data_IF_696191312071
#
_entry.id   IF_696191312071
#
_cell.length_a   1.000
_cell.length_b   1.000
_cell.length_c   1.000
_cell.angle_alpha   90.00
_cell.angle_beta   90.00
_cell.angle_gamma   90.00
#
_symmetry.space_group_name_H-M   'P 1'
#
loop_
_entity.id
_entity.type
_entity.pdbx_description
1 polymer ?
#
# COMPACT_ATOMS: atom_id res chain seq x y z
N UNK A 1 3.24 -4.32 11.49
CA UNK A 1 2.16 -5.29 10.57
C UNK A 1 1.59 -4.14 10.03
N UNK A 2 0.89 -4.17 8.66
CA UNK A 2 0.32 -3.46 8.00
C UNK A 2 -0.50 -2.73 8.10
N UNK A 3 -1.45 -2.04 8.31
CA UNK A 3 -3.18 -1.92 8.21
C UNK A 3 -3.39 -0.53 6.49
N UNK A 4 -4.93 -0.70 6.20
CA UNK A 4 -5.21 0.79 5.56
C UNK A 4 -5.87 1.24 6.46
N UNK A 5 -5.72 2.60 6.32
CA UNK A 5 -6.29 3.75 6.64
C UNK A 5 -6.71 4.93 5.35
N UNK A 6 -8.16 4.68 5.76
CA UNK A 6 -8.90 5.50 4.63
C UNK A 6 -8.31 7.06 4.29
N UNK A 7 -8.27 7.22 2.96
CA UNK A 7 -7.50 8.93 3.17
C UNK A 7 -9.17 9.35 2.62
N UNK A 8 -8.85 10.76 2.70
CA UNK A 8 -10.04 11.96 2.28
C UNK A 8 -10.65 11.55 1.26
N UNK A 9 -10.06 11.29 0.06
CA UNK A 9 -10.82 10.71 -1.04
C UNK A 9 -10.60 9.21 -1.15
N UNK A 10 -12.03 9.13 -2.29
CA UNK A 10 -12.30 7.57 -2.03
C UNK A 10 -11.49 6.49 -2.95
N UNK A 11 -10.82 7.16 -3.74
CA UNK A 11 -10.23 6.72 -4.67
C UNK A 11 -8.49 5.90 -4.06
N UNK A 12 -7.91 6.56 -2.82
CA UNK A 12 -6.84 5.91 -2.23
C UNK A 12 -7.05 5.59 -0.78
N UNK A 13 -6.15 4.55 -0.15
CA UNK A 13 -5.82 4.58 0.95
C UNK A 13 -4.30 4.83 1.35
N UNK A 14 -4.39 5.16 2.89
CA UNK A 14 -2.93 5.29 3.21
C UNK A 14 -2.42 4.06 3.77
N UNK A 15 -1.35 3.55 3.67
CA UNK A 15 -0.70 2.34 4.43
C UNK A 15 -0.33 2.92 6.13
N UNK A 16 -0.60 1.96 6.93
CA UNK A 16 -0.01 2.56 8.08
C UNK A 16 0.53 1.16 8.60
N UNK A 17 1.42 1.85 9.42
CA UNK A 17 2.15 0.44 9.90
C UNK A 17 2.36 0.34 11.54
N UNK A 18 1.65 -0.45 12.35
CA UNK A 18 2.42 -0.87 13.64
C UNK A 18 3.69 -1.19 14.42
N UNK A 19 3.84 -0.07 14.49
CA UNK A 19 5.10 0.00 15.55
C UNK A 19 5.17 0.40 16.71
N UNK A 20 5.49 -1.10 17.93
CA UNK A 20 5.41 -0.37 19.66
C UNK A 20 3.52 -0.43 20.09
N UNK A 21 2.60 -0.54 19.22
CA UNK A 21 1.40 -0.68 19.55
C UNK A 21 0.94 0.69 18.89
N UNK A 22 1.84 1.65 18.26
CA UNK A 22 0.96 2.63 17.68
C UNK A 22 1.02 2.85 16.29
N UNK A 23 -0.21 3.40 16.15
CA UNK A 23 -0.10 3.46 14.15
C UNK A 23 0.68 4.84 13.75
N UNK A 24 1.45 4.32 13.18
CA UNK A 24 2.41 5.36 11.92
C UNK A 24 2.28 5.65 10.40
N UNK A 25 2.30 6.21 9.62
CA UNK A 25 2.14 6.16 8.56
C UNK A 25 3.13 5.51 7.81
N UNK A 26 3.05 4.88 6.81
CA UNK A 26 3.88 3.53 6.14
C UNK A 26 4.08 5.11 5.04
N UNK A 27 5.29 4.85 4.12
CA UNK A 27 5.90 5.17 2.96
C UNK A 27 5.16 4.64 1.31
N UNK A 28 4.01 4.12 1.98
CA UNK A 28 3.12 3.51 0.93
C UNK A 28 1.54 3.89 1.05
N UNK A 29 0.88 3.69 -0.50
CA UNK A 29 -0.02 3.97 -0.62
C UNK A 29 -0.80 2.88 -1.25
N UNK A 30 -2.40 2.95 -1.49
CA UNK A 30 -3.14 1.76 -2.56
C UNK A 30 -3.81 2.52 -3.39
N UNK A 31 -3.38 3.42 -4.56
CA UNK A 31 -4.16 3.52 -5.62
C UNK A 31 -5.32 3.03 -6.39
N UNK A 32 -6.67 3.92 -6.64
CA UNK A 32 -7.27 3.20 -7.32
C UNK A 32 -6.98 3.39 -8.74
N UNK A 33 -6.74 2.05 -9.67
CA UNK A 33 -6.50 2.87 -11.46
C UNK A 33 -7.50 2.36 -12.12
N UNK A 34 -7.64 2.16 -13.58
CA UNK A 34 -8.22 1.71 -14.26
C UNK A 34 -8.51 -0.01 -14.58
N UNK A 35 -7.76 -0.62 -14.01
CA UNK A 35 -7.82 -1.77 -14.18
C UNK A 35 -7.85 -2.54 -12.80
N UNK A 36 -8.12 -1.94 -11.76
CA UNK A 36 -8.14 -2.35 -10.68
C UNK A 36 -7.49 -0.82 -9.27
N UNK A 37 -6.57 -1.88 -7.92
CA UNK A 37 -5.78 -1.13 -7.21
C UNK A 37 -4.46 -1.60 -7.19
N UNK A 38 -3.53 -0.47 -7.32
CA UNK A 38 -2.47 -1.08 -7.73
C UNK A 38 -1.41 0.37 -6.08
N UNK A 39 -0.41 -0.74 -5.64
CA UNK A 39 0.60 0.02 -4.54
C UNK A 39 1.70 0.57 -4.81
N UNK A 40 2.10 2.03 -4.65
CA UNK A 40 2.50 2.90 -4.77
C UNK A 40 3.76 3.33 -3.80
N UNK A 41 4.91 3.88 -3.89
CA UNK A 41 5.73 4.33 -2.61
C UNK A 41 5.28 5.86 -2.68
N UNK A 42 5.57 6.69 -1.33
CA UNK A 42 4.55 7.98 -1.48
C UNK A 42 6.07 8.95 -1.89
N UNK A 43 6.91 8.47 -1.35
CA UNK A 43 8.37 9.56 -2.15
C UNK A 43 9.44 8.58 -3.22
N UNK A 44 9.26 7.34 -4.18
CA UNK A 44 9.73 7.09 -4.78
C UNK A 44 9.30 6.07 -6.04
N UNK A 45 8.88 6.73 -7.30
CA UNK A 45 9.03 6.00 -7.88
C UNK A 45 9.38 4.61 -8.95
N UNK A 46 10.56 4.70 -8.53
CA UNK A 46 11.32 3.63 -8.74
C UNK A 46 11.32 2.51 -7.92
N UNK A 47 11.15 2.94 -6.30
CA UNK A 47 10.45 1.68 -5.71
C UNK A 47 9.39 1.21 -5.81
N UNK A 48 8.25 2.09 -6.54
CA UNK A 48 6.48 1.60 -6.97
C UNK A 48 7.25 0.62 -8.17
N UNK A 49 7.99 1.19 -9.24
CA UNK A 49 8.18 0.08 -10.24
C UNK A 49 8.73 -1.46 -9.73
N UNK A 50 9.66 -1.09 -8.91
CA UNK A 50 10.59 -2.24 -8.66
C UNK A 50 9.85 -3.20 -7.43
N UNK A 51 8.42 -2.51 -6.90
CA UNK A 51 7.39 -3.34 -6.30
C UNK A 51 6.67 -4.19 -7.21
N UNK A 52 6.29 -3.70 -8.58
CA UNK A 52 5.55 -3.91 -9.26
C UNK A 52 3.95 -4.41 -8.88
N UNK A 53 3.58 -3.92 -7.64
CA UNK A 53 2.03 -4.66 -7.06
C UNK A 53 0.68 -3.70 -8.13
N UNK A 54 0.20 -3.94 -8.67
CA UNK A 54 -0.63 -3.69 -9.60
C UNK A 54 -1.62 -5.07 -9.72
N UNK A 55 -2.89 -3.98 -10.49
CA UNK A 55 -4.10 -4.98 -10.93
C UNK A 55 -4.90 -5.86 -9.79
N UNK A 56 -5.09 -5.10 -8.51
CA UNK A 56 -5.67 -6.26 -7.45
C UNK A 56 -7.26 -6.10 -7.32
N UNK A 57 -7.88 -6.72 -7.15
CA UNK A 57 -9.68 -6.05 -7.36
C UNK A 57 -10.06 -5.56 -6.12
N UNK A 58 -8.94 -5.49 -5.50
CA UNK A 58 -9.54 -4.78 -3.56
C UNK A 58 -8.29 -4.12 -2.95
N UNK A 59 -8.78 -2.72 -2.85
CA UNK A 59 -7.39 -2.91 -1.57
C UNK A 59 -6.97 -3.05 -0.75
N UNK A 60 -7.49 -4.43 -0.16
CA UNK A 60 -6.94 -5.41 0.78
C UNK A 60 -6.14 -6.40 0.41
N UNK A 61 -6.67 -6.81 -0.99
CA UNK A 61 -5.42 -7.48 -1.60
C UNK A 61 -4.16 -6.83 -2.35
N UNK A 62 -4.35 -5.29 -2.23
CA UNK A 62 -3.24 -4.70 -2.19
C UNK A 62 -2.34 -4.72 -1.46
N UNK A 63 -2.97 -4.46 -0.04
CA UNK A 63 -2.21 -4.40 1.27
C UNK A 63 -1.57 -5.61 1.74
N UNK A 64 -1.78 -6.58 1.46
CA UNK A 64 -1.59 -7.79 1.70
C UNK A 64 -0.49 -8.56 0.79
N UNK A 65 -0.50 -8.12 -0.35
CA UNK A 65 0.65 -8.08 -1.89
C UNK A 65 1.86 -7.89 -1.09
N UNK A 66 1.53 -6.23 -0.45
CA UNK A 66 2.81 -5.28 0.16
C UNK A 66 3.58 -6.05 1.43
N UNK A 67 2.25 -6.89 2.01
CA UNK A 67 3.03 -7.05 3.64
C UNK A 67 3.77 -8.54 3.47
N UNK A 68 3.39 -9.31 2.05
CA UNK A 68 3.76 -10.31 1.36
C UNK A 68 5.70 -9.90 1.18
N UNK A 69 5.76 -8.76 0.14
CA UNK A 69 7.02 -8.59 -0.45
C UNK A 69 7.50 -7.86 0.62
N UNK A 70 7.11 -7.19 1.88
CA UNK A 70 8.38 -6.39 2.90
C UNK A 70 8.74 -7.40 3.89
N UNK A 71 8.03 -8.88 3.87
CA UNK A 71 8.19 -9.92 4.86
C UNK A 71 9.53 -10.70 4.29
N UNK A 72 9.88 -10.56 3.13
CA UNK A 72 10.70 -10.96 2.62
C UNK A 72 12.44 -10.80 2.61
N UNK A 73 13.07 -12.33 3.37
CA UNK A 73 14.08 -11.60 4.01
C UNK A 73 15.40 -11.02 3.41
#
# INVERSE_FOLDING_TARGET
MLFLARGIEDDNYMVVEQVDGMLVDAAWRIDKEWDGWAVSHADSNDVTAAAGLRGYGTPEAAVDALRALLSRP
#
